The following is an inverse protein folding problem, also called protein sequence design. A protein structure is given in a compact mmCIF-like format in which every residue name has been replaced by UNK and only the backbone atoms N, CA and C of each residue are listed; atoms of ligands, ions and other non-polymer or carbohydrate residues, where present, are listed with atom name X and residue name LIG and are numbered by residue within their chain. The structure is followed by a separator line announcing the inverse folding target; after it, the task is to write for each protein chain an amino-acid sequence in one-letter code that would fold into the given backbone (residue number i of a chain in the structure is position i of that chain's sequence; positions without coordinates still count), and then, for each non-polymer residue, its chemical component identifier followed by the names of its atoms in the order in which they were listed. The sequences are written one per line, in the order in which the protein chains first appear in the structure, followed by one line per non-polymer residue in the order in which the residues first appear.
data_IF_609826472914
#
_entry.id   IF_609826472914
#
_cell.length_a   1.000
_cell.length_b   1.000
_cell.length_c   1.000
_cell.angle_alpha   90.00
_cell.angle_beta   90.00
_cell.angle_gamma   90.00
#
_symmetry.space_group_name_H-M   'P 1'
#
loop_
_entity.id
_entity.type
_entity.pdbx_description
1 polymer ?
#
# COMPACT_ATOMS: atom_id res chain seq x y z
N UNK A 1 36.56 43.77 -33.69
CA UNK A 1 35.61 43.77 -35.09
C UNK A 1 36.05 43.22 -35.58
N UNK A 2 34.72 42.00 -35.92
CA UNK A 2 34.87 41.01 -36.99
C UNK A 2 33.00 40.38 -36.64
N UNK A 3 32.22 40.92 -36.96
CA UNK A 3 31.67 40.14 -38.38
C UNK A 3 30.82 39.49 -37.98
N UNK A 4 29.02 39.39 -38.06
CA UNK A 4 28.17 38.42 -37.95
C UNK A 4 28.07 37.75 -38.92
N UNK A 5 27.60 36.61 -39.06
CA UNK A 5 26.73 35.69 -39.58
C UNK A 5 25.44 34.73 -39.16
N UNK A 6 23.85 35.35 -39.49
CA UNK A 6 23.30 34.01 -39.22
C UNK A 6 22.95 33.19 -40.80
N UNK A 7 22.32 31.81 -40.11
CA UNK A 7 21.72 30.59 -40.40
C UNK A 7 20.49 30.51 -40.54
N UNK A 8 19.77 31.94 -40.43
CA UNK A 8 18.20 32.07 -41.69
C UNK A 8 17.13 31.00 -41.35
N UNK A 9 16.47 31.50 -40.52
CA UNK A 9 15.02 30.86 -40.25
C UNK A 9 14.02 30.55 -41.26
N UNK A 10 14.15 28.96 -41.42
CA UNK A 10 12.58 28.48 -41.84
C UNK A 10 11.35 29.10 -41.57
N UNK A 11 10.42 28.69 -42.86
CA UNK A 11 9.30 28.91 -42.38
C UNK A 11 8.55 27.52 -42.80
N UNK A 12 7.46 27.55 -42.01
CA UNK A 12 6.57 26.36 -41.45
C UNK A 12 6.14 25.29 -42.71
N UNK A 13 5.94 24.32 -42.66
CA UNK A 13 5.86 22.94 -43.27
C UNK A 13 3.80 22.77 -43.06
N UNK A 14 3.10 22.13 -43.77
CA UNK A 14 1.46 22.43 -44.23
C UNK A 14 0.89 21.44 -43.70
N UNK A 15 0.03 21.82 -42.61
CA UNK A 15 -0.76 20.54 -41.58
C UNK A 15 -1.33 19.50 -43.45
N UNK A 16 -1.32 18.39 -43.04
CA UNK A 16 -2.31 17.16 -43.53
C UNK A 16 -2.58 15.92 -42.71
N UNK A 17 -3.84 16.51 -42.07
CA UNK A 17 -4.83 15.09 -41.62
C UNK A 17 -5.58 14.60 -42.94
N UNK A 18 -5.58 13.39 -43.14
CA UNK A 18 -6.62 12.64 -43.61
C UNK A 18 -6.52 10.90 -42.94
N UNK A 19 -7.29 10.35 -42.71
CA UNK A 19 -8.86 10.10 -42.46
C UNK A 19 -9.05 8.87 -41.43
N UNK A 20 -11.07 8.85 -41.50
CA UNK A 20 -10.95 7.00 -41.01
C UNK A 20 -11.80 6.93 -42.24
N UNK A 21 -11.07 4.95 -41.80
CA UNK A 21 -11.49 3.96 -43.06
C UNK A 21 -12.08 3.14 -42.44
N UNK A 22 -13.46 3.46 -41.70
CA UNK A 22 -14.77 2.40 -42.45
C UNK A 22 -15.88 2.74 -42.38
N UNK A 23 -16.33 1.48 -43.73
CA UNK A 23 -16.89 0.43 -43.45
C UNK A 23 -16.76 -0.52 -44.41
N UNK A 24 -16.97 -1.98 -44.41
CA UNK A 24 -17.78 -2.51 -45.33
C UNK A 24 -18.84 -3.69 -44.50
N UNK A 25 -19.63 -4.18 -45.17
CA UNK A 25 -20.79 -4.39 -44.93
C UNK A 25 -20.48 -6.41 -44.96
N UNK A 26 -21.50 -7.00 -44.37
CA UNK A 26 -21.94 -8.27 -45.06
C UNK A 26 -22.95 -8.59 -45.86
N UNK A 27 -23.33 -9.86 -46.68
CA UNK A 27 -24.19 -10.45 -46.31
C UNK A 27 -23.63 -12.18 -46.53
N UNK A 28 -24.04 -13.37 -46.26
CA UNK A 28 -25.59 -13.38 -45.73
C UNK A 28 -25.81 -15.21 -45.23
N UNK A 29 -27.05 -15.05 -44.43
CA UNK A 29 -27.75 -15.67 -44.24
C UNK A 29 -26.77 -17.13 -43.64
N UNK A 30 -27.13 -18.13 -42.92
CA UNK A 30 -29.00 -18.42 -42.68
C UNK A 30 -29.03 -19.46 -41.45
N UNK A 31 -30.24 -19.33 -40.75
CA UNK A 31 -31.03 -20.01 -39.94
C UNK A 31 -32.33 -20.22 -39.94
N UNK A 32 -33.82 -20.41 -39.40
CA UNK A 32 -33.54 -20.93 -37.55
C UNK A 32 -33.84 -22.34 -37.55
N UNK A 33 -34.80 -21.98 -36.63
CA UNK A 33 -35.24 -23.67 -35.92
C UNK A 33 -36.37 -25.02 -36.47
N UNK A 34 -36.30 -26.00 -35.65
CA UNK A 34 -36.76 -25.79 -34.34
C UNK A 34 -36.57 -26.99 -33.50
N UNK A 35 -36.81 -27.55 -32.23
CA UNK A 35 -38.31 -27.68 -31.56
C UNK A 35 -37.71 -28.18 -30.02
N UNK A 36 -38.92 -28.47 -29.34
CA UNK A 36 -38.71 -29.03 -27.85
C UNK A 36 -39.03 -30.00 -27.47
N UNK A 37 -38.89 -30.46 -26.47
CA UNK A 37 -38.97 -32.24 -25.46
C UNK A 37 -37.66 -32.66 -24.16
N UNK A 38 -37.59 -32.86 -23.19
CA UNK A 38 -39.04 -33.05 -22.43
C UNK A 38 -38.20 -32.61 -20.82
N UNK A 39 -39.40 -32.47 -19.81
CA UNK A 39 -39.24 -32.53 -18.36
C UNK A 39 -39.29 -33.76 -18.30
N UNK A 40 -38.65 -34.28 -17.04
CA UNK A 40 -39.19 -35.84 -16.56
C UNK A 40 -38.84 -35.68 -14.45
N UNK A 41 -40.37 -35.46 -14.10
CA UNK A 41 -40.35 -35.69 -12.50
C UNK A 41 -41.20 -36.75 -12.28
N UNK A 42 -40.60 -37.52 -11.53
CA UNK A 42 -41.44 -38.93 -11.05
C UNK A 42 -42.55 -38.63 -9.94
N UNK A 43 -43.45 -39.43 -9.80
CA UNK A 43 -44.91 -38.34 -8.80
C UNK A 43 -44.73 -38.92 -7.69
N UNK A 44 -45.37 -38.03 -6.77
CA UNK A 44 -45.44 -37.84 -5.11
C UNK A 44 -46.17 -39.05 -4.46
N UNK A 45 -45.87 -40.07 -3.82
CA UNK A 45 -46.88 -40.97 -3.13
C UNK A 45 -47.00 -40.57 -1.16
N UNK A 46 -48.31 -40.50 -0.79
CA UNK A 46 -49.25 -40.69 0.34
C UNK A 46 -47.99 -39.84 1.14
N UNK A 47 -49.51 -39.56 2.51
CA UNK A 47 -49.03 -38.80 3.88
C UNK A 47 -49.59 -39.43 4.81
N UNK A 48 -48.42 -39.36 5.86
CA UNK A 48 -48.99 -39.31 7.11
C UNK A 48 -48.82 -38.53 8.31
N UNK A 49 -49.34 -37.93 9.29
CA UNK A 49 -49.32 -36.79 10.03
C UNK A 49 -48.92 -37.02 11.60
N UNK A 50 -47.53 -36.59 11.43
CA UNK A 50 -47.13 -37.06 12.69
C UNK A 50 -46.50 -36.03 13.34
N UNK A 51 -47.74 -35.25 14.50
CA UNK A 51 -47.13 -34.66 15.88
C UNK A 51 -45.80 -33.09 15.61
N UNK A 52 -46.07 -32.20 15.23
CA UNK A 52 -45.20 -31.05 16.17
C UNK A 52 -44.67 -31.29 17.65
N UNK A 53 -43.34 -31.30 17.39
CA UNK A 53 -42.71 -31.07 18.89
C UNK A 53 -41.46 -29.89 18.30
N UNK A 54 -42.03 -28.89 18.54
CA UNK A 54 -40.91 -27.66 18.98
C UNK A 54 -40.22 -28.07 19.96
N UNK A 55 -38.37 -28.47 19.69
CA UNK A 55 -37.23 -28.13 20.37
C UNK A 55 -37.14 -26.60 20.02
N UNK A 56 -36.99 -25.87 20.94
CA UNK A 56 -35.97 -24.49 21.08
C UNK A 56 -34.54 -24.99 20.33
N UNK A 57 -34.37 -24.37 19.04
CA UNK A 57 -33.42 -24.29 18.66
C UNK A 57 -32.14 -23.27 18.95
N UNK A 58 -31.40 -23.62 19.35
CA UNK A 58 -29.55 -22.75 19.63
C UNK A 58 -29.92 -21.81 18.73
N UNK A 59 -29.38 -20.69 18.82
CA UNK A 59 -29.23 -19.41 17.95
C UNK A 59 -28.26 -20.15 17.19
N UNK A 60 -27.84 -20.57 16.18
CA UNK A 60 -26.67 -20.48 14.87
C UNK A 60 -25.66 -19.58 15.39
N UNK A 61 -24.46 -19.38 15.82
CA UNK A 61 -23.36 -18.59 15.19
C UNK A 61 -23.54 -18.30 14.07
N UNK A 62 -23.92 -16.93 13.99
CA UNK A 62 -23.60 -16.30 12.33
C UNK A 62 -22.44 -16.35 12.03
N UNK A 63 -21.68 -16.74 10.87
CA UNK A 63 -20.45 -16.91 10.55
C UNK A 63 -19.62 -15.77 10.46
N UNK A 64 -18.81 -15.57 11.31
CA UNK A 64 -17.60 -15.39 11.34
C UNK A 64 -17.11 -14.42 9.85
N UNK A 65 -17.50 -13.41 9.62
CA UNK A 65 -16.94 -12.90 8.77
C UNK A 65 -15.50 -13.17 8.75
N UNK A 66 -14.45 -13.21 7.96
CA UNK A 66 -13.34 -13.11 7.72
C UNK A 66 -12.76 -11.70 8.33
N UNK A 67 -12.36 -11.78 8.90
CA UNK A 67 -11.64 -10.18 9.30
C UNK A 67 -10.42 -9.79 8.63
N UNK A 68 -11.03 -8.77 7.43
CA UNK A 68 -9.77 -8.62 6.08
C UNK A 68 -8.37 -8.22 6.62
N UNK A 69 -7.67 -9.51 6.45
CA UNK A 69 -6.49 -9.78 7.27
C UNK A 69 -5.65 -8.97 6.48
N UNK A 70 -5.59 -7.46 6.33
CA UNK A 70 -4.91 -6.94 5.59
C UNK A 70 -4.98 -5.43 5.48
N UNK A 71 -6.48 -5.32 6.04
CA UNK A 71 -6.89 -3.66 5.78
C UNK A 71 -6.73 -3.36 6.91
N UNK A 72 -5.50 -2.75 7.60
CA UNK A 72 -5.17 -2.57 9.20
C UNK A 72 -6.02 -1.02 9.20
N UNK A 73 -6.88 -0.99 10.62
CA UNK A 73 -7.87 -0.25 11.30
C UNK A 73 -7.84 1.15 11.26
N UNK A 74 -8.30 1.71 11.52
CA UNK A 74 -8.64 3.76 11.52
C UNK A 74 -7.11 4.31 11.89
N UNK A 75 -6.41 3.79 13.21
CA UNK A 75 -5.04 3.55 13.39
C UNK A 75 -3.72 3.35 12.13
N UNK A 76 -3.76 2.76 11.57
CA UNK A 76 -3.09 1.93 10.99
C UNK A 76 -3.20 2.74 9.48
N UNK A 77 -4.42 3.01 8.45
CA UNK A 77 -4.21 4.01 7.89
C UNK A 77 -3.64 5.42 8.01
N UNK A 78 -3.91 6.01 9.09
CA UNK A 78 -3.28 7.41 9.99
C UNK A 78 -2.04 6.79 9.61
N UNK A 79 -1.22 6.07 10.41
CA UNK A 79 0.11 6.04 10.47
C UNK A 79 0.62 5.84 9.16
N UNK A 80 0.00 5.11 8.11
CA UNK A 80 0.55 4.82 6.79
C UNK A 80 0.18 6.82 5.94
N UNK A 81 -0.83 7.43 6.07
CA UNK A 81 -0.78 8.75 5.64
C UNK A 81 0.14 9.29 5.95
N UNK A 82 0.58 9.42 7.57
CA UNK A 82 1.59 10.16 8.48
C UNK A 82 3.07 9.98 8.14
N UNK A 83 3.46 8.88 7.91
CA UNK A 83 4.64 8.37 7.65
C UNK A 83 5.13 8.32 6.06
N UNK A 84 3.94 8.48 4.97
CA UNK A 84 4.10 9.06 3.50
C UNK A 84 4.42 10.75 3.92
N UNK A 85 3.57 11.34 4.44
CA UNK A 85 3.51 12.57 4.53
C UNK A 85 4.79 13.22 5.07
N UNK A 86 5.40 12.80 6.37
CA UNK A 86 6.54 12.88 6.62
C UNK A 86 7.71 12.90 5.80
N UNK A 87 7.62 11.78 5.29
CA UNK A 87 8.78 11.04 4.14
C UNK A 87 8.56 11.87 2.65
N UNK A 88 7.82 12.51 2.03
CA UNK A 88 7.64 13.12 1.33
C UNK A 88 8.46 14.17 1.39
N UNK A 89 7.73 15.18 2.36
CA UNK A 89 8.51 16.44 3.12
C UNK A 89 10.28 16.40 3.06
N UNK A 90 10.84 15.34 3.73
CA UNK A 90 12.29 15.03 3.54
C UNK A 90 12.87 14.24 2.03
N UNK A 91 11.84 14.51 1.00
CA UNK A 91 11.98 13.74 -0.40
C UNK A 91 11.85 13.01 -0.40
N UNK A 92 11.49 11.64 0.44
CA UNK A 92 11.66 10.61 -0.21
C UNK A 92 10.58 10.29 -1.43
N UNK A 93 10.27 9.51 -2.35
CA UNK A 93 9.39 8.83 -2.80
C UNK A 93 8.87 7.79 -2.16
N UNK A 94 7.77 7.92 -1.71
CA UNK A 94 6.68 6.98 -0.90
C UNK A 94 5.53 6.70 -1.92
N UNK A 95 5.56 4.72 -1.68
CA UNK A 95 3.79 4.57 -1.96
C UNK A 95 4.02 3.29 -0.47
N UNK A 96 2.24 3.83 -0.21
CA UNK A 96 1.29 3.20 0.66
C UNK A 96 0.81 1.66 0.36
N UNK A 97 1.02 0.59 0.71
CA UNK A 97 0.79 -1.16 0.44
C UNK A 97 1.53 -1.16 -0.65
N UNK A 98 2.52 -1.07 -0.95
CA UNK A 98 3.24 -1.28 -2.14
C UNK A 98 3.53 -3.09 -1.98
N UNK A 99 3.20 -3.32 -3.21
CA UNK A 99 3.33 -5.02 -3.38
C UNK A 99 4.99 -5.51 -3.87
N UNK A 100 5.47 -5.93 -3.18
CA UNK A 100 6.71 -6.65 -3.29
C UNK A 100 6.40 -8.45 -3.42
N UNK A 101 7.90 -8.92 -4.20
CA UNK A 101 8.11 -10.12 -4.20
C UNK A 101 6.76 -10.64 -5.17
N UNK A 102 6.80 -10.28 -6.39
CA UNK A 102 5.46 -11.02 -7.51
C UNK A 102 3.69 -10.64 -6.78
N UNK A 103 3.77 -9.79 -5.31
CA UNK A 103 2.37 -10.47 -5.02
C UNK A 103 2.49 -11.08 -3.52
N UNK A 104 3.52 -11.43 -3.31
CA UNK A 104 3.93 -12.14 -1.88
C UNK A 104 3.86 -11.82 -0.76
N UNK A 105 3.82 -10.46 -0.67
CA UNK A 105 3.96 -9.94 -0.14
C UNK A 105 3.87 -8.18 -0.13
N UNK A 106 3.61 -7.52 1.13
CA UNK A 106 2.95 -5.88 0.49
C UNK A 106 4.04 -5.17 1.96
N UNK A 107 4.16 -3.84 1.56
CA UNK A 107 5.25 -3.09 2.56
C UNK A 107 4.10 -2.02 2.81
N UNK A 108 3.93 -1.85 4.49
CA UNK A 108 2.92 -0.46 4.54
C UNK A 108 3.05 0.68 4.14
N UNK A 109 4.81 1.16 4.12
CA UNK A 109 5.10 2.54 3.53
C UNK A 109 6.11 1.80 2.74
N UNK A 110 6.24 1.95 1.63
CA UNK A 110 7.68 2.10 1.16
C UNK A 110 8.35 3.12 0.84
N UNK A 111 9.65 3.75 1.53
CA UNK A 111 10.56 5.24 1.17
C UNK A 111 11.52 4.82 0.62
N UNK A 112 11.96 5.35 -0.84
CA UNK A 112 12.71 5.89 -1.63
C UNK A 112 13.45 6.35 -1.86
N UNK A 113 15.04 7.02 -1.27
CA UNK A 113 15.63 7.38 -1.61
C UNK A 113 16.97 8.19 -2.18
N UNK A 114 17.78 7.99 -3.64
CA UNK A 114 18.63 7.46 -4.15
C UNK A 114 18.72 6.11 -3.78
N UNK A 115 19.73 5.38 -3.26
CA UNK A 115 19.69 3.81 -3.04
C UNK A 115 19.50 3.31 -1.63
N UNK A 116 19.08 4.56 -0.91
CA UNK A 116 18.11 4.11 0.32
C UNK A 116 16.82 3.51 -0.18
N UNK A 117 16.15 2.59 0.47
CA UNK A 117 15.01 1.68 0.06
C UNK A 117 14.49 1.25 1.53
N UNK A 118 13.69 1.66 2.32
CA UNK A 118 13.14 1.71 3.82
C UNK A 118 11.80 0.77 3.58
N UNK A 119 11.71 0.13 4.44
CA UNK A 119 10.43 -0.47 4.67
C UNK A 119 9.71 0.08 5.98
N UNK A 120 8.22 0.62 5.86
CA UNK A 120 7.67 1.06 7.28
C UNK A 120 6.48 -0.20 7.76
N UNK A 121 6.79 -0.49 8.47
CA UNK A 121 5.56 -1.57 9.12
C UNK A 121 4.78 -0.88 10.20
N UNK A 122 3.52 -1.47 10.25
CA UNK A 122 2.81 -1.01 11.53
C UNK A 122 2.70 -2.02 12.26
N UNK A 123 3.18 -1.96 12.96
CA UNK A 123 2.32 -3.20 14.10
C UNK A 123 1.37 -2.64 15.30
N UNK A 124 0.36 -2.87 15.21
CA UNK A 124 -1.12 -1.76 15.96
C UNK A 124 -2.05 -3.19 16.86
N UNK A 125 -1.87 -4.50 16.35
CA UNK A 125 -2.92 -5.61 16.45
C UNK A 125 -2.10 -6.90 15.99
N UNK A 126 -1.21 -6.77 15.30
CA UNK A 126 -0.55 -8.10 14.65
C UNK A 126 0.72 -8.64 15.33
N UNK A 127 0.45 -10.19 15.36
CA UNK A 127 1.12 -11.32 15.69
C UNK A 127 2.25 -10.94 15.13
N UNK A 128 3.44 -11.24 16.62
CA UNK A 128 4.60 -11.32 16.35
C UNK A 128 5.82 -12.06 15.02
N UNK A 129 5.04 -13.06 14.90
CA UNK A 129 5.36 -13.88 14.05
C UNK A 129 5.06 -13.70 12.54
N UNK A 130 3.68 -13.03 12.47
CA UNK A 130 3.72 -12.31 11.47
C UNK A 130 3.99 -10.77 11.16
N UNK A 131 4.84 -10.19 12.21
CA UNK A 131 5.92 -9.34 11.94
C UNK A 131 7.11 -9.51 11.51
N UNK A 132 7.80 -10.67 11.68
CA UNK A 132 9.01 -11.55 11.63
C UNK A 132 8.57 -11.76 9.96
N UNK A 133 7.34 -12.15 9.50
CA UNK A 133 7.21 -13.06 8.22
C UNK A 133 7.02 -11.96 7.04
N UNK A 134 6.87 -10.79 7.86
CA UNK A 134 6.48 -9.14 6.74
C UNK A 134 8.05 -8.98 6.66
N UNK A 135 9.14 -8.92 8.19
CA UNK A 135 10.71 -8.27 7.96
C UNK A 135 10.87 -9.49 6.61
N UNK A 136 11.26 -10.81 6.80
CA UNK A 136 11.46 -11.49 5.86
C UNK A 136 11.64 -11.17 4.39
N UNK A 137 10.41 -10.82 3.89
CA UNK A 137 9.75 -10.38 2.87
C UNK A 137 9.71 -9.21 2.44
N UNK A 138 10.28 -8.11 3.09
CA UNK A 138 10.93 -6.76 2.87
C UNK A 138 12.62 -7.12 2.89
N UNK A 139 13.28 -7.67 3.43
CA UNK A 139 14.44 -7.94 3.16
C UNK A 139 14.93 -8.98 1.85
N UNK A 140 14.17 -9.99 1.71
CA UNK A 140 14.56 -10.46 0.36
C UNK A 140 13.49 -10.00 -0.73
N UNK A 141 12.94 -8.57 -0.86
CA UNK A 141 12.50 -7.62 -1.79
C UNK A 141 13.83 -6.62 -1.84
N UNK A 142 14.69 -6.46 -1.46
CA UNK A 142 15.93 -5.76 -1.58
C UNK A 142 15.28 -4.28 -0.52
N UNK A 143 15.06 -4.59 0.60
CA UNK A 143 15.26 -3.53 1.36
C UNK A 143 16.16 -3.51 2.39
N UNK A 144 16.77 -1.91 2.37
CA UNK A 144 18.23 -1.67 3.07
C UNK A 144 17.86 -1.48 4.59
N UNK A 145 16.94 -1.11 4.85
CA UNK A 145 16.41 -1.06 6.55
C UNK A 145 14.69 -0.94 6.66
N UNK A 146 14.59 -2.03 7.67
CA UNK A 146 12.86 -2.21 8.23
C UNK A 146 12.71 -1.39 9.43
N UNK A 147 11.53 -0.19 9.42
CA UNK A 147 11.25 0.41 10.57
C UNK A 147 9.84 -0.44 11.11
N UNK A 148 10.00 -0.82 12.23
CA UNK A 148 8.81 -1.49 13.09
C UNK A 148 7.84 -0.75 13.85
N UNK A 149 6.98 -0.19 13.46
CA UNK A 149 6.23 1.10 14.17
C UNK A 149 4.95 0.43 15.08
N UNK A 150 5.63 0.35 16.54
CA UNK A 150 4.54 -0.16 17.48
C UNK A 150 3.59 0.66 18.35
N UNK A 151 2.55 0.06 18.45
CA UNK A 151 1.22 1.09 19.34
C UNK A 151 1.68 1.41 20.19
N UNK A 152 2.80 0.76 20.93
CA UNK A 152 3.46 1.44 22.04
C UNK A 152 4.76 0.19 22.80
N UNK A 153 5.32 1.16 23.86
CA UNK A 153 6.82 0.61 24.60
C UNK A 153 6.56 -0.85 24.49
N UNK A 154 5.37 -1.24 25.11
CA UNK A 154 5.15 -2.81 25.58
C UNK A 154 5.48 -3.88 24.41
N UNK A 155 4.54 -3.36 23.57
CA UNK A 155 4.64 -3.66 22.16
C UNK A 155 5.84 -4.02 21.94
N UNK A 156 6.75 -2.58 21.29
CA UNK A 156 7.47 -2.80 20.87
C UNK A 156 8.93 -3.75 21.50
N UNK A 157 8.92 -3.61 23.10
CA UNK A 157 10.02 -4.71 23.58
C UNK A 157 9.60 -6.07 23.38
N UNK A 158 8.12 -6.48 23.36
CA UNK A 158 7.98 -7.63 22.81
C UNK A 158 8.25 -7.82 21.58
N UNK A 159 8.16 -7.29 20.67
CA UNK A 159 8.95 -7.58 19.27
C UNK A 159 9.68 -8.17 19.29
N UNK A 160 11.06 -6.67 19.33
CA UNK A 160 12.61 -6.86 19.88
C UNK A 160 13.05 -7.53 20.06
N UNK A 161 12.70 -8.47 21.22
CA UNK A 161 13.12 -9.86 21.42
C UNK A 161 12.73 -10.72 20.96
N UNK A 162 11.65 -10.79 20.46
CA UNK A 162 11.20 -12.51 19.42
C UNK A 162 11.63 -11.92 18.21
N UNK A 163 11.92 -11.19 17.35
CA UNK A 163 12.49 -10.52 16.14
C UNK A 163 14.15 -11.09 16.22
N UNK A 164 14.58 -10.18 16.89
CA UNK A 164 16.37 -10.46 17.37
C UNK A 164 16.09 -12.19 17.86
N UNK A 165 15.58 -12.51 18.70
CA UNK A 165 15.43 -13.95 18.59
C UNK A 165 15.72 -15.31 17.65
N UNK A 166 14.98 -14.39 16.63
CA UNK A 166 14.74 -15.64 14.97
C UNK A 166 15.55 -14.81 13.95
N UNK A 167 15.94 -13.44 13.87
CA UNK A 167 16.97 -13.40 12.93
C UNK A 167 18.59 -13.40 12.66
N UNK A 168 18.82 -13.25 11.79
CA UNK A 168 20.22 -13.31 11.58
C UNK A 168 20.73 -12.24 12.09
N UNK A 169 21.51 -12.38 12.81
CA UNK A 169 22.96 -11.55 13.28
C UNK A 169 23.27 -10.20 11.96
N UNK A 170 23.51 -10.55 10.50
CA UNK A 170 23.53 -10.09 10.01
C UNK A 170 22.64 -9.16 9.57
N UNK A 171 21.35 -9.36 9.93
CA UNK A 171 19.69 -8.95 9.47
C UNK A 171 19.10 -8.09 10.44
N UNK A 172 19.30 -8.44 11.73
CA UNK A 172 19.02 -6.91 12.84
C UNK A 172 19.50 -6.40 12.87
N UNK A 173 20.42 -5.58 12.52
CA UNK A 173 21.57 -3.94 11.65
C UNK A 173 20.18 -3.47 11.36
N UNK A 174 19.45 -4.55 10.26
CA UNK A 174 19.39 -3.90 9.53
C UNK A 174 17.52 -3.42 9.71
N UNK A 175 17.03 -3.58 11.16
CA UNK A 175 15.68 -3.79 11.84
C UNK A 175 15.81 -2.50 13.00
N UNK A 176 15.08 -1.42 12.44
CA UNK A 176 14.63 -0.62 13.79
C UNK A 176 13.44 -0.67 14.36
N UNK A 177 12.99 -0.53 15.50
CA UNK A 177 11.93 -0.66 16.13
C UNK A 177 11.43 1.07 16.74
N UNK A 178 10.44 1.49 16.51
CA UNK A 178 10.00 2.81 16.70
C UNK A 178 8.52 3.29 17.37
N UNK A 179 8.53 3.92 17.56
CA UNK A 179 6.64 4.54 18.54
C UNK A 179 6.84 5.77 17.44
N UNK A 180 4.94 5.94 16.45
CA UNK A 180 4.63 6.76 15.70
C UNK A 180 5.38 8.52 16.33
N UNK A 181 5.56 8.87 17.50
CA UNK A 181 6.25 9.68 18.48
C UNK A 181 7.70 10.15 17.82
N UNK A 182 8.59 9.11 17.74
CA UNK A 182 9.94 9.20 17.24
C UNK A 182 9.94 8.92 15.86
N UNK A 183 9.12 8.88 15.03
CA UNK A 183 9.14 8.65 13.80
C UNK A 183 9.87 10.10 12.82
N UNK A 184 9.06 11.44 13.53
CA UNK A 184 9.70 12.12 12.74
C UNK A 184 11.24 12.77 12.92
N UNK A 185 11.72 12.84 14.20
CA UNK A 185 13.42 12.53 14.97
C UNK A 185 13.72 11.76 13.81
N UNK A 186 13.33 9.92 13.66
CA UNK A 186 13.65 8.85 13.41
C UNK A 186 14.42 9.42 11.26
N UNK A 187 13.42 10.21 11.08
CA UNK A 187 13.24 10.38 9.23
C UNK A 187 14.01 11.79 9.30
N UNK A 188 14.53 12.95 10.31
CA UNK A 188 14.96 14.11 10.34
C UNK A 188 16.57 13.26 10.66
N UNK A 189 16.68 12.37 11.00
CA UNK A 189 18.33 11.63 11.26
C UNK A 189 18.58 10.93 10.21
N UNK A 190 17.97 10.51 9.40
CA UNK A 190 18.13 9.96 7.49
C UNK A 190 18.97 11.08 6.71
N UNK A 191 18.81 12.85 7.28
CA UNK A 191 19.62 13.43 6.95
C UNK A 191 18.69 14.59 5.40
N UNK A 192 19.32 15.79 4.94
CA UNK A 192 18.84 16.23 4.13
C UNK A 192 18.45 15.19 2.96
N UNK A 193 17.70 15.72 1.72
CA UNK A 193 17.51 15.04 0.56
C UNK A 193 18.47 15.50 -0.70
N UNK A 194 19.44 14.38 -1.30
CA UNK A 194 19.95 14.70 -2.38
C UNK A 194 19.54 15.83 -3.21
N UNK A 195 21.17 16.94 -3.62
CA UNK A 195 20.69 18.13 -4.40
C UNK A 195 19.80 17.50 -5.80
N UNK A 196 19.16 18.76 -6.29
CA UNK A 196 18.16 17.94 -7.53
C UNK A 196 19.40 17.90 -8.94
N UNK A 197 19.33 16.50 -9.18
CA UNK A 197 20.03 16.27 -10.21
C UNK A 197 19.19 16.31 -11.37
N UNK A 198 19.79 17.23 -12.72
CA UNK A 198 18.90 16.96 -13.95
C UNK A 198 19.03 15.65 -14.71
N UNK A 199 17.97 15.36 -14.49
CA UNK A 199 17.60 13.67 -15.60
C UNK A 199 17.40 13.92 -17.29
N UNK A 200 17.85 13.28 -18.26
CA UNK A 200 17.16 13.27 -19.10
C UNK A 200 16.26 11.98 -19.61
N UNK A 201 14.93 12.28 -19.28
CA UNK A 201 14.25 11.56 -19.32
C UNK A 201 13.44 11.35 -20.92
N UNK A 202 13.35 10.64 -21.87
CA UNK A 202 12.92 10.41 -23.19
C UNK A 202 13.41 11.98 -23.93
N UNK A 203 14.62 12.26 -23.58
CA UNK A 203 15.04 13.53 -24.38
C UNK A 203 14.37 14.83 -23.27
N UNK A 204 13.43 14.70 -22.38
CA UNK A 204 13.10 16.21 -22.01
C UNK A 204 13.56 15.94 -20.35
N UNK A 205 14.05 17.31 -20.21
CA UNK A 205 14.92 17.46 -18.97
C UNK A 205 13.79 17.53 -17.69
N UNK A 206 13.60 16.72 -16.72
CA UNK A 206 12.98 16.45 -16.00
C UNK A 206 13.84 17.16 -14.24
N UNK A 207 13.55 18.34 -13.99
CA UNK A 207 14.34 18.84 -12.73
C UNK A 207 13.22 18.71 -11.66
N UNK A 208 13.10 17.37 -10.85
CA UNK A 208 12.45 17.02 -9.65
C UNK A 208 12.84 18.62 -8.67
N UNK A 209 12.23 20.00 -8.78
CA UNK A 209 11.67 20.19 -6.82
C UNK A 209 11.08 19.72 -6.05
N UNK A 210 11.53 19.35 -4.85
CA UNK A 210 10.38 18.70 -3.84
C UNK A 210 10.41 20.00 -2.57
N UNK A 211 9.25 19.96 -2.30
CA UNK A 211 8.94 21.45 -1.24
C UNK A 211 9.19 21.29 -0.06
N UNK A 212 10.01 21.84 0.38
CA UNK A 212 10.68 21.87 2.52
C UNK A 212 9.09 22.63 2.83
N UNK A 213 9.22 22.34 4.36
CA UNK A 213 8.30 22.80 5.54
C UNK A 213 7.96 22.88 6.72
N UNK A 214 7.59 23.77 7.30
CA UNK A 214 7.85 24.96 8.21
C UNK A 214 7.66 23.79 9.48
N UNK A 215 9.38 23.78 10.25
CA UNK A 215 9.31 23.14 11.55
C UNK A 215 8.45 23.28 12.54
N UNK A 216 7.35 24.85 12.65
CA UNK A 216 6.30 24.97 13.78
C UNK A 216 5.08 23.45 13.42
N UNK A 217 5.13 23.17 12.22
CA UNK A 217 4.01 21.98 12.26
C UNK A 217 4.72 20.64 12.97
N UNK A 218 5.83 20.49 13.15
CA UNK A 218 6.28 18.76 13.48
C UNK A 218 5.86 18.62 15.00
N UNK A 219 5.60 19.62 15.84
CA UNK A 219 5.07 20.00 17.49
C UNK A 219 3.50 19.46 17.21
N UNK A 220 3.09 20.61 16.09
CA UNK A 220 1.11 20.28 16.41
C UNK A 220 1.05 18.62 15.52
N UNK A 221 2.08 18.27 14.87
CA UNK A 221 1.67 16.90 14.37
C UNK A 221 2.06 15.91 15.44
N UNK A 222 3.25 15.68 16.09
CA UNK A 222 3.22 15.11 17.54
C UNK A 222 2.30 14.75 18.37
N UNK A 223 1.66 15.98 18.62
CA UNK A 223 0.15 16.42 19.39
C UNK A 223 -1.00 15.31 19.22
N UNK A 224 -1.10 15.69 17.68
CA UNK A 224 -2.18 14.83 16.51
C UNK A 224 -2.22 13.55 16.69
N UNK A 225 -0.81 12.77 16.77
CA UNK A 225 -0.11 11.63 16.57
C UNK A 225 -0.30 11.04 18.17
N UNK A 226 -0.69 11.79 18.88
CA UNK A 226 -1.03 11.05 20.29
C UNK A 226 -1.94 11.24 20.73
N UNK A 227 -2.84 12.04 20.01
CA UNK A 227 -4.35 11.82 20.50
C UNK A 227 -5.12 11.21 19.88
N UNK A 228 -4.65 10.17 18.54
CA UNK A 228 -4.78 9.23 17.73
C UNK A 228 -4.87 8.16 18.61
N UNK A 229 -3.81 7.98 19.27
CA UNK A 229 -3.34 6.75 19.78
C UNK A 229 -4.25 6.73 21.60
N UNK A 230 -4.00 7.79 22.04
CA UNK A 230 -5.00 7.15 23.20
C UNK A 230 -6.57 7.31 23.14
N UNK A 231 -7.04 7.56 21.63
CA UNK A 231 -8.22 7.57 21.65
C UNK A 231 -8.45 6.05 21.07
N UNK A 232 -7.47 5.57 20.70
CA UNK A 232 -8.25 4.03 20.23
C UNK A 232 -7.58 2.52 21.40
N UNK A 233 -6.81 3.25 22.47
CA UNK A 233 -6.49 2.64 23.83
C UNK A 233 -7.16 3.00 24.63
N UNK A 234 -8.17 4.18 24.87
CA UNK A 234 -9.38 4.56 25.43
C UNK A 234 -10.55 3.77 25.17
N UNK A 235 -10.54 3.33 23.82
CA UNK A 235 -12.20 2.50 23.62
C UNK A 235 -11.96 1.06 23.22
N UNK A 236 -10.83 0.30 24.24
CA UNK A 236 -10.32 -0.84 24.25
C UNK A 236 -10.78 -1.55 25.77
N UNK A 237 -12.12 -0.50 26.47
CA UNK A 237 -11.92 -1.78 27.78
C UNK A 237 -13.50 -1.02 27.64
#
# INVERSE_FOLDING_TARGET
MRKSEEPKRAKPILRREPQEEEPSASPEHVAPPPEELAFDVPPRETAHPAKTVERPSKPIPKPKIPLEQGGGGRQHKYLQHLIKQLADERGFRTSIEEVILNGAGRVDVSLVRGERRIACEISVTTGRDHELGNIEKCLAAGYTEIVLVGSNERHIKSLTKFIDENLEEHERGKVRYALPESLIEYLDSLGEPPLPTEQMVRGYKVRTVQQAVDPKEASARRQAIAGVIARSLGRQR
#
